data_IF_091009404619
#
_entry.id   IF_091009404619
#
_cell.length_a   1.000
_cell.length_b   1.000
_cell.length_c   1.000
_cell.angle_alpha   90.00
_cell.angle_beta   90.00
_cell.angle_gamma   90.00
#
_symmetry.space_group_name_H-M   'P 1'
#
loop_
_entity.id
_entity.type
_entity.pdbx_description
1 polymer ?
#
# COMPACT_ATOMS: atom_id res chain seq x y z
N UNK A 1 35.82 -40.77 48.37
CA UNK A 1 35.40 -40.09 49.53
C UNK A 1 35.83 -38.72 48.62
N UNK A 2 34.77 -38.01 47.99
CA UNK A 2 34.78 -35.90 48.67
C UNK A 2 35.99 -35.72 47.49
N UNK A 3 36.25 -34.52 46.59
CA UNK A 3 35.41 -33.34 46.55
C UNK A 3 35.59 -32.58 47.82
N UNK A 4 36.55 -31.63 47.77
CA UNK A 4 36.38 -30.41 48.07
C UNK A 4 37.94 -29.09 47.92
N UNK A 5 37.33 -27.69 47.60
CA UNK A 5 38.28 -26.75 47.66
C UNK A 5 39.78 -26.69 46.77
N UNK A 6 39.11 -26.46 45.32
CA UNK A 6 39.89 -25.50 44.47
C UNK A 6 38.75 -23.72 44.68
N UNK A 7 38.54 -23.35 45.67
CA UNK A 7 37.73 -22.21 45.56
C UNK A 7 38.29 -21.15 46.59
N UNK A 8 39.62 -21.07 47.05
CA UNK A 8 39.84 -20.34 47.75
C UNK A 8 41.32 -19.62 47.64
N UNK A 9 41.51 -19.19 46.19
CA UNK A 9 42.90 -19.18 45.70
C UNK A 9 42.53 -17.12 44.70
N UNK A 10 41.18 -17.18 44.45
CA UNK A 10 40.83 -16.30 43.79
C UNK A 10 40.22 -14.84 44.42
N UNK A 11 41.04 -14.15 45.49
CA UNK A 11 40.11 -13.51 46.25
C UNK A 11 40.83 -12.91 47.01
N UNK A 12 42.08 -12.85 46.61
CA UNK A 12 43.72 -12.07 47.61
C UNK A 12 44.65 -11.31 46.64
N UNK A 13 44.26 -10.98 45.19
CA UNK A 13 45.22 -9.74 45.06
C UNK A 13 44.75 -8.62 43.77
N UNK A 14 43.59 -8.16 45.27
CA UNK A 14 42.88 -6.37 44.98
C UNK A 14 44.40 -5.94 46.29
N UNK A 15 43.83 -4.70 45.47
CA UNK A 15 45.13 -3.83 46.62
C UNK A 15 46.81 -3.94 46.83
N UNK A 16 47.41 -3.42 45.47
CA UNK A 16 48.40 -1.72 46.18
C UNK A 16 48.96 -1.05 44.82
N UNK A 17 47.82 0.01 44.98
CA UNK A 17 48.51 1.42 44.12
C UNK A 17 49.93 1.36 44.51
N UNK A 18 50.50 2.32 43.48
CA UNK A 18 51.54 3.85 43.81
C UNK A 18 52.15 4.08 42.60
N UNK A 19 51.89 5.77 42.33
CA UNK A 19 52.35 6.21 40.64
C UNK A 19 53.35 6.24 40.51
N UNK A 20 53.82 6.59 39.54
CA UNK A 20 54.42 7.64 38.68
C UNK A 20 54.82 7.13 36.84
N UNK A 21 54.99 8.17 36.04
CA UNK A 21 55.22 9.58 35.61
C UNK A 21 54.68 9.99 34.40
N UNK A 22 54.46 11.22 34.02
CA UNK A 22 54.34 11.69 32.87
C UNK A 22 55.38 11.47 31.46
N UNK A 23 55.05 10.83 30.34
CA UNK A 23 56.45 11.20 29.16
C UNK A 23 55.12 10.80 27.86
N UNK A 24 54.78 11.88 27.71
CA UNK A 24 54.17 11.47 25.90
C UNK A 24 55.19 11.01 24.81
N UNK A 25 54.57 9.81 24.28
CA UNK A 25 55.46 9.59 23.04
C UNK A 25 54.43 8.48 21.83
N UNK A 26 54.38 8.92 21.05
CA UNK A 26 53.56 8.29 19.83
C UNK A 26 53.88 7.36 19.70
N UNK A 27 52.33 6.15 19.52
CA UNK A 27 52.80 5.05 19.22
C UNK A 27 51.47 4.84 18.32
N UNK A 28 51.59 4.52 16.94
CA UNK A 28 50.83 4.36 15.68
C UNK A 28 49.93 3.07 15.82
N UNK A 29 48.19 2.81 16.34
CA UNK A 29 47.56 2.12 16.11
C UNK A 29 46.78 1.83 15.06
N UNK A 30 47.33 1.76 13.86
CA UNK A 30 46.48 1.45 12.53
C UNK A 30 45.41 -0.25 13.10
N UNK A 31 44.41 0.30 13.87
CA UNK A 31 43.29 -0.45 14.33
C UNK A 31 42.59 0.14 13.09
N UNK A 32 42.70 -1.35 11.72
CA UNK A 32 41.98 -0.98 10.98
C UNK A 32 40.48 -1.47 11.13
N UNK A 33 39.10 -0.47 11.16
CA UNK A 33 38.40 -0.82 11.44
C UNK A 33 37.68 -1.97 10.83
N UNK A 34 37.10 -2.70 11.23
CA UNK A 34 36.11 -3.77 11.36
C UNK A 34 35.05 -2.72 11.07
N UNK A 35 33.75 -1.79 9.97
CA UNK A 35 33.12 -1.27 9.51
C UNK A 35 32.01 -1.83 10.30
N UNK A 36 31.57 -1.37 11.16
CA UNK A 36 30.17 -1.79 11.71
C UNK A 36 29.06 -1.22 10.48
N UNK A 37 28.68 -2.24 10.03
CA UNK A 37 27.56 -1.94 8.79
C UNK A 37 26.61 -1.40 9.73
N UNK A 38 26.65 -0.33 9.49
CA UNK A 38 25.27 0.55 10.13
C UNK A 38 23.80 0.23 9.23
N UNK A 39 23.41 -0.55 9.84
CA UNK A 39 21.73 -0.88 9.27
C UNK A 39 21.28 -0.01 8.85
N UNK A 40 21.21 0.16 7.21
CA UNK A 40 20.65 1.28 6.74
C UNK A 40 19.25 0.96 7.01
N UNK A 41 18.60 2.17 7.33
CA UNK A 41 17.13 1.96 7.93
C UNK A 41 16.39 3.46 6.76
N UNK A 42 14.97 2.76 5.99
CA UNK A 42 14.58 3.55 5.29
C UNK A 42 13.15 4.34 5.95
N UNK A 43 12.64 5.56 5.72
CA UNK A 43 11.63 5.83 6.75
C UNK A 43 10.82 5.72 5.18
N UNK A 44 9.37 5.86 5.46
CA UNK A 44 7.91 6.19 4.90
C UNK A 44 7.13 6.49 5.50
N UNK A 45 6.61 7.88 5.22
CA UNK A 45 5.58 8.35 6.15
C UNK A 45 3.84 8.32 5.00
N UNK A 46 2.88 7.74 5.87
CA UNK A 46 1.62 7.56 4.72
C UNK A 46 0.45 7.90 5.46
N UNK A 47 0.22 9.53 5.32
CA UNK A 47 -1.11 10.19 5.07
C UNK A 47 -2.16 9.52 4.56
N UNK A 48 -3.50 9.61 5.17
CA UNK A 48 -4.96 8.89 4.76
C UNK A 48 -5.61 10.25 4.36
N UNK A 49 -6.12 9.87 3.34
CA UNK A 49 -6.96 11.02 2.71
C UNK A 49 -8.42 9.83 2.36
N UNK A 50 -9.78 9.95 2.95
CA UNK A 50 -10.90 9.18 2.93
C UNK A 50 -11.75 9.73 2.03
N UNK A 51 -12.39 9.04 1.08
CA UNK A 51 -13.69 9.86 -0.33
C UNK A 51 -14.83 9.42 0.89
N UNK A 52 -15.74 9.90 -0.12
CA UNK A 52 -17.37 10.24 0.70
C UNK A 52 -17.71 8.66 0.64
N UNK A 53 -17.32 7.96 -0.11
CA UNK A 53 -18.02 6.69 -0.43
C UNK A 53 -17.09 5.52 0.77
N UNK A 54 -15.79 5.75 1.18
CA UNK A 54 -14.82 5.07 2.66
C UNK A 54 -16.35 5.46 3.31
N UNK A 55 -16.29 6.61 3.69
CA UNK A 55 -17.27 7.82 5.05
C UNK A 55 -18.55 7.04 5.10
N UNK A 56 -19.09 7.16 3.98
CA UNK A 56 -20.75 6.62 4.36
C UNK A 56 -20.57 4.86 4.45
N UNK A 57 -19.58 4.43 3.90
CA UNK A 57 -20.08 2.71 4.66
C UNK A 57 -18.92 2.37 5.57
N UNK A 58 -18.16 2.81 6.20
CA UNK A 58 -17.52 2.71 7.22
C UNK A 58 -18.67 3.02 8.70
N UNK A 59 -18.41 2.38 9.22
CA UNK A 59 -19.11 2.06 10.29
C UNK A 59 -18.62 3.17 11.94
N UNK A 60 -17.20 3.11 11.57
CA UNK A 60 -16.20 3.89 12.49
C UNK A 60 -16.53 5.17 12.44
N UNK A 61 -16.39 6.20 13.57
CA UNK A 61 -16.47 7.38 14.11
C UNK A 61 -15.45 7.79 14.68
N UNK A 62 -15.07 9.03 14.79
CA UNK A 62 -14.03 9.98 15.94
C UNK A 62 -12.73 8.60 16.10
N UNK A 63 -12.28 8.79 17.52
CA UNK A 63 -11.08 7.93 17.96
C UNK A 63 -11.14 6.54 17.31
N UNK A 64 -12.02 5.37 16.85
CA UNK A 64 -12.19 3.96 16.49
C UNK A 64 -12.02 4.50 14.95
N UNK A 65 -12.39 5.63 14.40
CA UNK A 65 -12.03 5.65 12.49
C UNK A 65 -10.34 5.78 12.43
N UNK A 66 -9.86 7.04 13.48
CA UNK A 66 -8.09 7.34 13.37
C UNK A 66 -7.93 6.01 13.74
N UNK A 67 -8.29 4.93 14.71
CA UNK A 67 -7.23 4.07 15.62
C UNK A 67 -7.93 2.58 14.12
N UNK A 68 -8.61 2.26 13.22
CA UNK A 68 -8.51 1.81 12.07
C UNK A 68 -7.84 2.22 10.97
N UNK A 69 -7.68 3.64 11.12
CA UNK A 69 -6.78 4.09 10.23
C UNK A 69 -4.90 3.71 10.29
N UNK A 70 -5.31 4.45 11.87
CA UNK A 70 -3.64 3.11 11.90
C UNK A 70 -3.48 2.22 12.17
N UNK A 71 -4.36 1.32 12.07
CA UNK A 71 -4.70 -0.19 12.53
C UNK A 71 -4.02 -0.57 10.86
N UNK A 72 -5.12 0.02 9.84
CA UNK A 72 -4.71 -0.18 8.43
C UNK A 72 -3.43 0.09 7.75
N UNK A 73 -2.69 1.51 8.56
CA UNK A 73 -1.32 1.01 8.25
C UNK A 73 -0.52 0.40 8.68
N UNK A 74 -0.42 0.20 10.19
CA UNK A 74 0.51 -0.71 10.89
C UNK A 74 -0.05 -2.14 9.77
N UNK A 75 -0.84 -2.89 9.77
CA UNK A 75 -1.50 -4.00 8.78
C UNK A 75 -0.93 -3.82 7.51
N UNK A 76 -0.51 -2.73 6.89
CA UNK A 76 0.82 -2.67 5.40
C UNK A 76 2.03 -2.49 6.46
N UNK A 77 2.19 -2.21 7.13
CA UNK A 77 3.49 -2.43 7.91
C UNK A 77 3.96 -3.65 7.90
N UNK A 78 3.43 -4.58 8.25
CA UNK A 78 3.72 -5.97 8.37
C UNK A 78 3.85 -6.31 6.88
N UNK A 79 3.99 -6.25 6.20
CA UNK A 79 4.56 -6.66 4.48
C UNK A 79 5.51 -6.37 4.02
N UNK A 80 6.31 -5.27 4.95
CA UNK A 80 7.24 -4.67 4.60
C UNK A 80 8.47 -5.43 5.86
N UNK A 81 7.91 -6.74 7.06
CA UNK A 81 8.98 -7.09 7.83
C UNK A 81 9.76 -7.85 7.00
N UNK A 82 10.13 -8.63 6.25
CA UNK A 82 11.03 -8.98 5.11
C UNK A 82 12.47 -8.32 5.01
N UNK A 83 12.10 -6.98 4.59
CA UNK A 83 13.05 -6.18 4.17
C UNK A 83 13.94 -5.90 5.47
N UNK A 84 15.36 -6.30 5.29
CA UNK A 84 16.13 -6.36 6.53
C UNK A 84 17.19 -5.46 6.07
N UNK A 85 17.46 -5.11 4.65
CA UNK A 85 19.01 -4.41 4.44
C UNK A 85 18.42 -4.17 2.92
N UNK A 86 18.03 -2.45 3.12
CA UNK A 86 17.72 -1.86 4.37
C UNK A 86 16.48 -2.09 4.48
N UNK A 87 16.68 -2.09 5.91
CA UNK A 87 15.09 -2.09 6.74
C UNK A 87 13.92 -1.22 6.08
N UNK A 88 12.93 -0.71 6.76
CA UNK A 88 11.35 0.34 5.99
C UNK A 88 11.15 0.28 7.47
N UNK A 89 11.02 1.72 7.93
CA UNK A 89 9.74 2.08 9.01
C UNK A 89 8.82 2.78 8.11
N UNK A 90 7.54 2.57 7.96
CA UNK A 90 6.29 2.48 7.77
C UNK A 90 5.16 3.58 8.77
N UNK A 91 5.54 4.74 8.51
CA UNK A 91 4.60 5.83 9.70
C UNK A 91 3.56 5.96 9.54
N UNK A 92 2.25 5.83 10.41
CA UNK A 92 1.18 6.99 10.03
C UNK A 92 1.13 8.35 10.34
N UNK A 93 1.07 9.38 9.65
CA UNK A 93 1.08 10.58 9.64
C UNK A 93 -0.55 11.47 9.71
N UNK A 94 -1.22 10.71 10.46
CA UNK A 94 -2.78 11.35 10.56
C UNK A 94 -3.73 11.12 8.93
N UNK A 95 -4.56 11.63 9.71
CA UNK A 95 -6.26 11.57 8.35
C UNK A 95 -6.45 12.75 8.33
N UNK A 96 -7.28 12.87 6.77
CA UNK A 96 -8.52 13.93 6.81
C UNK A 96 -9.53 13.63 5.79
N UNK A 97 -10.63 13.87 5.45
CA UNK A 97 -11.66 13.50 4.80
C UNK A 97 -11.25 14.55 3.63
N UNK A 98 -11.21 14.44 2.06
CA UNK A 98 -10.95 14.78 0.84
C UNK A 98 -12.10 16.16 0.72
N UNK A 99 -11.65 16.81 0.20
CA UNK A 99 -12.63 18.34 0.17
C UNK A 99 -13.37 17.89 -1.21
N UNK A 100 -14.26 18.53 -1.09
CA UNK A 100 -14.90 18.39 -2.56
C UNK A 100 -14.29 18.46 -3.83
N UNK A 101 -13.63 19.39 -3.49
CA UNK A 101 -12.56 19.61 -5.20
C UNK A 101 -11.65 18.84 -5.50
N UNK A 102 -11.23 18.06 -4.13
CA UNK A 102 -10.48 16.79 -3.98
C UNK A 102 -11.05 15.57 -5.08
N UNK A 103 -12.36 15.51 -4.01
CA UNK A 103 -12.84 14.11 -4.61
C UNK A 103 -13.58 14.50 -6.03
N UNK A 104 -13.94 15.43 -6.69
CA UNK A 104 -14.19 15.39 -8.17
C UNK A 104 -13.19 14.94 -8.73
N UNK A 105 -11.58 15.51 -8.78
CA UNK A 105 -10.72 15.39 -9.46
C UNK A 105 -10.28 14.32 -9.17
N UNK A 106 -10.02 13.44 -8.15
CA UNK A 106 -8.92 12.34 -7.83
C UNK A 106 -10.62 10.88 -8.26
N UNK A 107 -11.46 10.90 -7.70
CA UNK A 107 -12.77 9.86 -7.53
C UNK A 107 -13.40 10.22 -9.24
N UNK A 108 -13.79 11.45 -8.88
CA UNK A 108 -14.26 11.59 -10.86
C UNK A 108 -15.64 12.20 -9.80
N UNK A 109 -16.70 12.90 -11.17
CA UNK A 109 -17.77 13.32 -11.15
C UNK A 109 -19.12 12.46 -11.14
N UNK A 110 -19.61 12.63 -10.34
CA UNK A 110 -21.03 11.72 -10.20
C UNK A 110 -22.02 11.85 -11.48
N UNK A 111 -21.94 12.81 -12.31
CA UNK A 111 -22.85 13.17 -13.66
C UNK A 111 -22.71 12.00 -14.52
N UNK A 112 -21.68 10.85 -14.40
CA UNK A 112 -21.61 9.87 -15.47
C UNK A 112 -22.13 9.00 -14.50
N UNK A 113 -23.69 8.84 -14.83
CA UNK A 113 -24.52 7.79 -14.58
C UNK A 113 -24.03 6.49 -14.34
N UNK A 114 -23.06 5.99 -15.19
CA UNK A 114 -22.59 4.83 -15.86
C UNK A 114 -20.95 4.40 -15.10
N UNK A 115 -20.51 5.33 -14.38
CA UNK A 115 -19.03 5.23 -14.05
C UNK A 115 -19.23 4.33 -12.72
N UNK A 116 -19.16 3.50 -12.64
CA UNK A 116 -19.13 2.61 -10.54
C UNK A 116 -17.74 2.23 -10.48
N UNK A 117 -16.64 3.42 -11.51
CA UNK A 117 -15.59 2.95 -11.02
C UNK A 117 -14.41 3.94 -11.25
N UNK A 118 -13.12 4.26 -10.34
CA UNK A 118 -12.69 5.29 -10.61
C UNK A 118 -11.65 4.85 -11.29
N UNK A 119 -11.39 5.51 -12.17
CA UNK A 119 -10.25 6.02 -13.69
C UNK A 119 -8.96 6.08 -12.72
N UNK A 120 -8.03 5.10 -12.25
CA UNK A 120 -6.75 5.11 -11.28
C UNK A 120 -5.74 5.85 -12.15
N UNK A 121 -5.76 5.59 -13.60
CA UNK A 121 -4.83 6.18 -13.90
C UNK A 121 -4.95 8.08 -13.55
N UNK A 122 -6.31 8.41 -14.23
CA UNK A 122 -6.69 9.96 -13.88
C UNK A 122 -6.15 10.11 -12.63
N UNK A 123 -6.41 9.25 -11.55
CA UNK A 123 -6.81 9.53 -9.87
C UNK A 123 -5.40 9.95 -9.39
N UNK A 124 -4.21 9.10 -9.85
CA UNK A 124 -2.83 9.16 -9.70
C UNK A 124 -1.99 10.64 -10.37
N UNK A 125 -2.54 10.47 -11.14
CA UNK A 125 -2.28 11.97 -12.00
C UNK A 125 -2.69 13.03 -11.06
N UNK A 126 -3.82 13.84 -10.75
CA UNK A 126 -4.18 14.52 -10.43
C UNK A 126 -3.94 14.71 -8.96
N UNK A 127 -3.59 13.07 -8.31
CA UNK A 127 -2.97 13.26 -6.74
C UNK A 127 -1.62 13.89 -6.81
N UNK A 128 -0.79 13.97 -7.88
CA UNK A 128 0.42 14.82 -7.98
C UNK A 128 0.55 16.19 -8.17
N UNK A 129 -0.72 16.80 -8.39
CA UNK A 129 -1.06 18.49 -8.70
C UNK A 129 -1.91 19.32 -7.25
N UNK A 130 -1.79 17.72 -6.25
CA UNK A 130 -2.08 18.46 -4.92
C UNK A 130 -1.01 18.22 -3.72
N UNK A 131 -0.85 19.67 -3.17
CA UNK A 131 0.05 20.03 -1.77
C UNK A 131 -0.49 18.99 -0.75
N UNK A 132 0.10 18.16 0.08
CA UNK A 132 -0.56 17.73 1.23
C UNK A 132 -0.44 18.86 1.69
N UNK A 133 -1.08 19.33 2.50
CA UNK A 133 -0.92 20.19 4.08
C UNK A 133 -1.03 19.34 5.13
N UNK A 134 -0.17 19.04 5.75
CA UNK A 134 -0.09 18.19 7.09
C UNK A 134 0.72 19.75 7.90
N UNK A 135 -0.09 20.14 8.62
CA UNK A 135 0.21 21.01 10.00
C UNK A 135 0.73 22.18 9.18
N UNK A 136 0.10 22.86 8.61
CA UNK A 136 0.13 24.36 7.90
C UNK A 136 1.33 24.31 7.02
N UNK A 137 2.18 23.34 6.50
CA UNK A 137 3.28 23.55 5.76
C UNK A 137 2.78 22.71 4.32
N UNK A 138 2.88 23.74 3.39
CA UNK A 138 2.56 23.40 2.15
C UNK A 138 3.79 22.74 1.35
N UNK A 139 3.43 21.87 0.55
CA UNK A 139 4.30 20.90 -0.45
C UNK A 139 4.96 19.22 0.72
N UNK A 140 4.53 18.25 0.00
CA UNK A 140 5.71 17.16 0.17
C UNK A 140 6.99 17.08 -0.56
N UNK A 141 7.64 17.40 0.26
CA UNK A 141 8.92 16.85 -0.42
C UNK A 141 9.31 15.95 1.03
N UNK A 142 9.98 14.52 0.00
CA UNK A 142 10.71 13.62 0.87
C UNK A 142 9.78 12.58 0.90
N UNK A 143 10.03 11.94 1.84
CA UNK A 143 9.69 10.44 1.86
C UNK A 143 8.01 10.18 2.39
N UNK A 144 6.72 11.12 1.86
CA UNK A 144 5.52 10.87 2.35
C UNK A 144 4.90 10.71 1.11
N UNK A 145 3.80 9.53 1.56
CA UNK A 145 2.55 9.38 0.72
C UNK A 145 1.38 9.33 1.11
N UNK A 146 0.64 10.18 0.26
CA UNK A 146 -0.78 10.56 0.12
C UNK A 146 -1.39 9.24 -0.48
N UNK A 147 -2.45 8.24 0.78
CA UNK A 147 -3.14 7.26 0.80
C UNK A 147 -4.44 7.51 0.27
N UNK A 148 -5.23 7.88 -0.53
CA UNK A 148 -6.69 7.78 -0.44
C UNK A 148 -7.41 6.15 -0.68
N UNK A 149 -8.44 6.12 0.78
CA UNK A 149 -8.92 4.64 0.24
C UNK A 149 -10.44 5.26 -0.15
N UNK A 150 -10.76 5.14 -0.90
CA UNK A 150 -12.37 4.47 -1.47
C UNK A 150 -12.79 3.10 -1.82
N UNK A 151 -14.29 2.95 -1.69
CA UNK A 151 -15.16 1.79 -1.52
C UNK A 151 -15.13 1.62 -3.26
N UNK A 152 -14.82 2.76 -4.21
CA UNK A 152 -15.10 2.38 -5.52
C UNK A 152 -13.90 1.20 -5.74
N UNK A 153 -14.44 0.23 -7.03
CA UNK A 153 -13.76 -0.24 -7.75
C UNK A 153 -12.71 0.73 -8.65
N UNK A 154 -10.99 0.18 -9.02
CA UNK A 154 -10.53 1.20 -9.12
C UNK A 154 -9.99 0.25 -10.94
N UNK A 155 -9.69 0.86 -11.73
CA UNK A 155 -9.11 0.83 -13.04
C UNK A 155 -8.00 1.09 -13.71
N UNK A 156 -7.50 0.84 -14.25
CA UNK A 156 -6.28 0.74 -15.10
C UNK A 156 -6.49 2.30 -15.97
N UNK A 157 -7.39 2.71 -15.90
CA UNK A 157 -7.55 3.55 -17.18
C UNK A 157 -6.93 4.91 -17.15
N UNK A 158 -7.18 5.90 -18.31
CA UNK A 158 -6.78 7.33 -18.28
C UNK A 158 -7.64 7.89 -19.68
N UNK A 159 -8.17 9.03 -18.91
CA UNK A 159 -8.78 9.73 -19.71
C UNK A 159 -8.03 10.63 -20.93
N UNK A 160 -8.30 10.42 -22.37
CA UNK A 160 -7.56 10.42 -23.47
C UNK A 160 -7.63 11.88 -23.41
N UNK A 161 -6.73 12.27 -23.99
CA UNK A 161 -6.71 13.89 -24.31
C UNK A 161 -7.12 13.75 -25.62
N UNK A 162 -8.36 13.78 -26.71
CA UNK A 162 -8.21 14.13 -27.87
C UNK A 162 -8.06 15.81 -27.92
N UNK A 163 -6.91 16.51 -28.52
CA UNK A 163 -7.15 17.38 -28.90
C UNK A 163 -7.49 17.36 -30.73
N UNK A 164 -8.97 17.70 -30.90
CA UNK A 164 -9.56 17.24 -32.29
C UNK A 164 -8.68 18.52 -32.74
N UNK A 165 -7.38 18.49 -33.70
CA UNK A 165 -6.92 19.52 -34.56
C UNK A 165 -7.62 19.33 -35.70
N UNK A 166 -9.01 20.47 -35.12
CA UNK A 166 -9.67 20.56 -36.70
C UNK A 166 -8.85 21.55 -36.88
N UNK A 167 -8.21 21.37 -37.99
CA UNK A 167 -7.00 22.33 -38.85
C UNK A 167 -8.66 23.04 -39.38
N UNK A 168 -8.32 24.37 -39.61
CA UNK A 168 -9.51 24.98 -40.22
C UNK A 168 -8.97 25.38 -41.72
N UNK A 169 -9.85 24.42 -42.65
CA UNK A 169 -9.66 24.47 -44.26
C UNK A 169 -10.43 25.72 -44.26
N UNK A 170 -8.56 26.51 -44.55
CA UNK A 170 -8.79 27.34 -45.90
C UNK A 170 -8.62 27.28 -46.84
N UNK A 171 -9.31 27.11 -47.49
CA UNK A 171 -9.50 27.46 -49.16
C UNK A 171 -10.98 26.55 -49.67
N UNK A 172 -11.45 28.09 -49.78
CA UNK A 172 -12.51 28.67 -51.03
C UNK A 172 -11.39 28.80 -52.30
N UNK A 173 -11.15 27.84 -53.17
CA UNK A 173 -11.12 28.51 -54.84
C UNK A 173 -12.00 27.65 -55.81
N UNK A 174 -12.60 28.12 -56.24
CA UNK A 174 -13.29 27.41 -57.37
C UNK A 174 -12.57 26.89 -58.59
N UNK A 175 -12.90 25.69 -59.02
CA UNK A 175 -13.12 25.27 -60.46
C UNK A 175 -13.31 24.03 -60.34
N UNK A 176 -14.12 24.35 -61.88
CA UNK A 176 -14.78 23.13 -62.23
C UNK A 176 -13.81 21.89 -63.41
N UNK A 177 -14.89 20.68 -63.15
CA UNK A 177 -14.51 19.48 -64.96
C UNK A 177 -13.43 19.05 -64.80
N UNK A 178 -12.77 17.85 -64.67
CA UNK A 178 -13.61 17.42 -65.85
C UNK A 178 -13.57 15.83 -65.14
N UNK A 179 -14.07 14.83 -65.94
CA UNK A 179 -14.38 13.64 -66.00
C UNK A 179 -13.07 12.11 -65.97
N UNK A 180 -13.65 11.35 -65.23
CA UNK A 180 -13.37 10.05 -65.87
C UNK A 180 -14.00 8.74 -64.86
N UNK A 181 -14.54 7.78 -65.90
CA UNK A 181 -15.48 6.72 -65.46
C UNK A 181 -14.29 5.70 -65.04
N UNK A 182 -15.11 5.12 -63.77
CA UNK A 182 -15.26 3.62 -63.89
C UNK A 182 -16.13 2.45 -62.65
N UNK A 183 -17.26 1.95 -63.08
CA UNK A 183 -18.26 1.35 -62.69
C UNK A 183 -18.26 0.43 -62.18
N UNK A 184 -18.32 -0.02 -61.01
CA UNK A 184 -19.10 -1.21 -59.94
C UNK A 184 -19.87 -0.53 -58.89
N UNK A 185 -21.10 -1.09 -59.08
CA UNK A 185 -21.96 -0.91 -58.16
C UNK A 185 -22.37 -2.33 -57.05
N UNK A 186 -21.38 -2.33 -55.95
CA UNK A 186 -21.19 -3.23 -54.61
C UNK A 186 -22.01 -2.61 -53.98
N UNK A 187 -23.05 -2.75 -53.64
CA UNK A 187 -24.09 -2.27 -52.62
C UNK A 187 -23.50 -1.70 -51.20
N UNK A 188 -22.61 -0.98 -50.81
CA UNK A 188 -22.05 -0.74 -49.46
C UNK A 188 -23.02 -0.08 -48.35
N UNK A 189 -23.84 -1.29 -48.06
CA UNK A 189 -24.58 -1.63 -47.19
C UNK A 189 -23.44 -0.87 -45.80
N UNK A 190 -23.92 0.03 -44.99
CA UNK A 190 -23.11 1.01 -43.79
C UNK A 190 -22.85 -0.17 -42.79
N UNK A 191 -22.02 -1.13 -42.97
CA UNK A 191 -22.15 -1.96 -41.74
C UNK A 191 -21.99 -1.20 -40.42
N UNK A 192 -23.23 -0.86 -40.29
CA UNK A 192 -23.25 -0.50 -38.89
C UNK A 192 -22.12 -1.50 -37.60
N UNK A 193 -21.06 -0.77 -37.38
CA UNK A 193 -20.07 -1.02 -36.54
C UNK A 193 -20.57 -2.11 -35.72
N UNK A 194 -20.93 -3.19 -35.59
CA UNK A 194 -20.70 -3.72 -34.51
C UNK A 194 -20.21 -3.45 -33.09
N UNK A 195 -20.77 -2.98 -32.07
CA UNK A 195 -20.42 -2.11 -30.66
C UNK A 195 -19.72 -4.10 -29.89
N UNK A 196 -18.37 -3.55 -30.66
CA UNK A 196 -17.16 -4.57 -30.25
C UNK A 196 -17.64 -4.21 -28.57
N UNK A 197 -18.25 -5.46 -27.42
CA UNK A 197 -18.42 -4.96 -26.38
C UNK A 197 -17.24 -5.30 -25.36
N UNK A 198 -16.43 -3.83 -25.14
CA UNK A 198 -15.26 -3.84 -24.60
C UNK A 198 -15.70 -4.22 -23.40
N UNK A 199 -14.61 -5.39 -23.25
CA UNK A 199 -15.00 -6.11 -21.87
C UNK A 199 -14.57 -4.86 -20.62
N UNK A 200 -15.65 -4.91 -19.98
CA UNK A 200 -15.63 -3.74 -18.76
C UNK A 200 -14.18 -3.81 -18.04
N UNK A 201 -13.81 -3.01 -18.13
CA UNK A 201 -12.04 -2.49 -17.13
C UNK A 201 -11.96 -3.22 -16.22
N UNK A 202 -11.03 -4.30 -16.09
CA UNK A 202 -10.85 -4.76 -14.47
C UNK A 202 -10.46 -4.38 -13.33
N UNK A 203 -11.07 -4.29 -12.10
CA UNK A 203 -10.81 -3.72 -10.96
C UNK A 203 -9.11 -4.17 -10.32
N UNK A 204 -8.31 -3.25 -10.42
CA UNK A 204 -7.26 -3.07 -10.06
C UNK A 204 -6.85 -3.44 -7.80
N UNK A 205 -8.12 -3.16 -7.45
CA UNK A 205 -7.79 -2.99 -6.33
C UNK A 205 -6.77 -1.56 -5.93
N UNK A 206 -6.12 -1.25 -6.76
CA UNK A 206 -5.73 0.31 -6.02
C UNK A 206 -4.25 0.49 -7.54
N UNK A 207 -4.04 1.78 -6.96
CA UNK A 207 -3.38 2.34 -8.32
C UNK A 207 -1.90 3.20 -7.38
N UNK A 208 -0.76 3.37 -7.90
CA UNK A 208 0.15 4.39 -7.91
C UNK A 208 1.26 4.23 -8.60
N UNK A 209 2.24 5.45 -8.73
CA UNK A 209 3.38 5.67 -9.55
C UNK A 209 4.41 4.48 -9.26
N UNK A 210 4.91 4.04 -10.04
CA UNK A 210 6.29 3.52 -9.81
C UNK A 210 7.38 4.48 -9.62
N UNK A 211 8.25 4.03 -8.17
CA UNK A 211 9.42 5.12 -8.31
C UNK A 211 9.32 6.60 -8.10
N UNK A 212 7.98 6.97 -7.64
CA UNK A 212 7.88 8.25 -6.98
C UNK A 212 8.18 8.68 -6.09
N UNK A 213 8.41 8.09 -4.52
CA UNK A 213 8.26 8.25 -3.14
C UNK A 213 8.80 9.80 -2.83
N UNK A 214 9.93 9.85 -3.62
CA UNK A 214 10.66 10.88 -3.00
C UNK A 214 10.44 12.42 -3.67
N UNK A 215 9.68 12.56 -4.76
CA UNK A 215 8.95 13.86 -5.64
C UNK A 215 7.32 13.83 -4.97
N UNK A 216 6.75 13.59 -5.70
CA UNK A 216 5.11 13.43 -5.58
C UNK A 216 4.53 12.44 -5.06
N UNK A 217 4.22 11.73 -4.22
CA UNK A 217 3.63 10.13 -4.20
C UNK A 217 2.33 10.39 -4.16
N UNK A 218 1.66 9.70 -4.75
CA UNK A 218 -0.03 9.48 -4.52
C UNK A 218 -0.23 8.31 -4.57
N UNK A 219 -1.35 7.35 -3.99
CA UNK A 219 -1.67 6.00 -3.94
C UNK A 219 -3.18 6.24 -4.04
N UNK A 220 -4.40 5.22 -4.40
CA UNK A 220 -5.31 5.64 -4.42
C UNK A 220 -6.18 3.63 -4.40
N UNK A 221 -6.47 3.50 -3.21
CA UNK A 221 -6.79 1.73 -2.80
C UNK A 221 -8.57 1.80 -2.91
N UNK A 222 -8.54 0.59 -2.89
CA UNK A 222 -10.14 0.33 -2.56
C UNK A 222 -9.95 -0.28 -1.54
N UNK A 223 -10.98 0.30 0.12
CA UNK A 223 -10.81 -0.64 1.28
C UNK A 223 -12.54 -0.68 1.51
N UNK A 224 -13.17 -1.38 2.29
CA UNK A 224 -14.48 -1.75 2.69
C UNK A 224 -15.19 -0.51 3.47
N UNK A 225 -13.54 0.05 3.99
CA UNK A 225 -13.79 0.54 5.70
C UNK A 225 -14.58 -0.24 6.62
N UNK A 226 -14.59 -1.61 6.68
CA UNK A 226 -14.90 -1.97 7.83
C UNK A 226 -13.69 -2.73 8.47
N UNK A 227 -13.09 -3.86 7.46
CA UNK A 227 -12.49 -5.00 7.58
C UNK A 227 -11.28 -5.01 7.16
N UNK A 228 -10.27 -3.86 7.08
CA UNK A 228 -9.00 -4.20 6.61
C UNK A 228 -8.85 -4.45 5.19
N UNK A 229 -9.80 -4.79 4.20
CA UNK A 229 -9.88 -5.05 3.17
C UNK A 229 -8.55 -4.90 1.69
N UNK A 230 -8.17 -3.51 1.83
CA UNK A 230 -7.69 -2.90 1.37
C UNK A 230 -5.72 -2.77 1.53
N UNK A 231 -5.75 -3.76 2.91
CA UNK A 231 -4.28 -4.01 3.54
C UNK A 231 -3.28 -4.26 2.73
N UNK A 232 -3.68 -5.52 2.03
CA UNK A 232 -2.48 -5.79 0.70
C UNK A 232 -2.45 -5.03 -0.26
N UNK A 233 -3.46 -4.42 -1.10
CA UNK A 233 -3.51 -3.69 -2.21
C UNK A 233 -2.46 -2.40 -1.84
N UNK A 234 -2.73 -1.65 -0.93
CA UNK A 234 -1.86 -0.38 0.04
C UNK A 234 -0.79 -1.36 0.20
N UNK A 235 -0.24 -2.20 0.58
CA UNK A 235 1.28 -2.87 0.65
C UNK A 235 1.31 -2.61 -0.78
N UNK A 236 1.04 -2.82 -1.57
CA UNK A 236 1.44 -3.42 -3.09
C UNK A 236 1.45 -2.24 -3.27
N UNK A 237 1.05 -0.90 -3.40
CA UNK A 237 0.80 0.34 -4.34
C UNK A 237 1.97 1.32 -3.45
N UNK A 238 2.72 0.93 -1.84
CA UNK A 238 3.79 1.21 -1.23
C UNK A 238 4.91 0.68 -2.45
N UNK A 239 4.90 -0.52 -2.09
CA UNK A 239 6.11 -1.57 -2.98
C UNK A 239 6.17 -0.94 -4.65
N UNK A 240 5.06 -0.27 -5.15
CA UNK A 240 5.23 0.27 -5.84
C UNK A 240 5.85 1.37 -6.09
N UNK A 241 5.55 2.51 -5.16
CA UNK A 241 6.09 3.84 -5.52
C UNK A 241 7.30 3.95 -4.53
N UNK A 242 8.04 2.90 -3.82
CA UNK A 242 9.47 2.42 -4.02
C UNK A 242 10.46 2.52 -5.02
N UNK A 243 9.85 1.51 -6.23
CA UNK A 243 10.07 1.66 -7.29
C UNK A 243 10.91 0.41 -7.14
N UNK A 244 12.36 1.02 -7.59
CA UNK A 244 14.14 -0.47 -7.80
C UNK A 244 14.42 -0.22 -6.27
N UNK A 245 13.56 0.78 -5.10
CA UNK A 245 14.04 0.62 -3.72
C UNK A 245 13.43 -0.95 -3.05
N UNK A 246 12.72 -0.89 -3.38
CA UNK A 246 11.79 -1.84 -2.95
C UNK A 246 12.68 -3.63 -3.47
N UNK A 247 13.20 -4.37 -2.08
CA UNK A 247 13.41 -5.36 -2.26
C UNK A 247 12.98 -6.79 -1.90
N UNK A 248 11.71 -6.28 -1.43
CA UNK A 248 10.71 -7.51 -0.94
C UNK A 248 10.13 -8.24 -1.41
N UNK A 249 9.35 -9.53 -1.14
CA UNK A 249 9.00 -10.38 -1.40
C UNK A 249 7.04 -10.06 -1.91
N UNK A 250 6.78 -9.12 -1.78
CA UNK A 250 5.39 -8.58 -2.33
C UNK A 250 5.24 -8.37 -3.91
N UNK A 251 4.39 -9.39 -4.57
CA UNK A 251 4.57 -9.10 -5.68
C UNK A 251 3.73 -7.81 -6.53
N UNK A 252 4.28 -7.21 -7.17
CA UNK A 252 4.14 -5.66 -7.92
C UNK A 252 3.59 -5.82 -9.19
N UNK A 253 3.60 -5.28 -9.99
CA UNK A 253 3.04 -5.37 -11.48
C UNK A 253 3.75 -6.31 -12.37
N UNK A 254 2.85 -6.79 -13.20
CA UNK A 254 3.37 -7.84 -14.05
C UNK A 254 3.73 -6.96 -15.69
N UNK A 255 4.85 -7.12 -15.75
CA UNK A 255 4.89 -6.49 -17.53
C UNK A 255 5.18 -7.69 -18.45
N UNK A 256 4.90 -7.99 -19.34
CA UNK A 256 5.83 -8.15 -20.50
C UNK A 256 6.46 -7.55 -21.10
N UNK A 257 7.54 -8.26 -22.46
CA UNK A 257 7.70 -7.65 -22.92
C UNK A 257 7.20 -6.22 -24.00
N UNK A 258 6.29 -6.74 -24.71
CA UNK A 258 4.63 -6.56 -25.37
C UNK A 258 4.37 -4.99 -24.56
N UNK A 259 4.31 -5.13 -23.17
CA UNK A 259 3.78 -3.81 -22.76
C UNK A 259 4.65 -2.33 -23.16
N UNK A 260 5.88 -2.67 -23.32
CA UNK A 260 6.71 -1.65 -23.55
C UNK A 260 6.37 -0.64 -24.47
N UNK A 261 6.94 0.86 -24.31
CA UNK A 261 5.85 1.43 -25.42
C UNK A 261 4.87 1.78 -25.59
N UNK A 262 3.47 0.79 -24.86
CA UNK A 262 2.22 1.52 -25.01
C UNK A 262 2.45 2.74 -24.40
N UNK A 263 1.24 3.33 -24.92
CA UNK A 263 0.89 4.89 -24.59
C UNK A 263 -0.43 4.94 -23.83
N UNK A 264 -0.58 3.63 -23.21
CA UNK A 264 -1.66 3.21 -21.66
C UNK A 264 -0.81 3.34 -20.32
N UNK A 265 -1.37 3.63 -19.49
CA UNK A 265 -0.89 3.87 -18.07
C UNK A 265 0.17 2.31 -17.78
N UNK A 266 -0.19 1.42 -18.23
CA UNK A 266 -0.05 -0.15 -17.86
C UNK A 266 1.53 -0.10 -18.52
N UNK A 267 1.28 0.10 -19.99
CA UNK A 267 2.73 0.18 -20.74
C UNK A 267 3.81 1.32 -20.37
N UNK A 268 3.55 2.66 -20.01
CA UNK A 268 4.04 3.88 -18.87
C UNK A 268 4.69 3.40 -17.96
N UNK A 269 3.94 2.66 -17.13
CA UNK A 269 4.59 1.74 -15.33
C UNK A 269 5.67 0.69 -16.24
N UNK A 270 4.95 -0.29 -16.81
CA UNK A 270 6.05 -1.20 -17.63
C UNK A 270 7.32 -0.62 -17.77
N UNK A 271 7.43 0.48 -18.65
CA UNK A 271 8.62 0.97 -19.32
C UNK A 271 9.15 1.65 -18.18
N UNK A 272 8.88 2.11 -17.35
CA UNK A 272 9.61 2.46 -16.04
C UNK A 272 10.12 1.43 -15.14
N UNK A 273 9.61 0.41 -15.17
CA UNK A 273 9.97 -0.56 -14.62
C UNK A 273 11.29 -1.17 -15.03
N UNK A 274 10.85 -1.40 -16.43
CA UNK A 274 12.06 -2.19 -16.97
C UNK A 274 12.99 -1.28 -17.33
N UNK A 275 12.85 -0.12 -17.72
CA UNK A 275 14.41 1.17 -17.64
C UNK A 275 14.97 1.69 -16.97
N UNK A 276 14.41 1.07 -15.56
CA UNK A 276 14.97 1.64 -14.03
C UNK A 276 16.33 0.90 -13.49
N UNK A 277 17.19 2.33 -13.91
CA UNK A 277 18.28 1.83 -13.03
C UNK A 277 17.93 2.68 -11.63
N UNK A 278 19.22 0.69 -10.71
CA UNK A 278 19.28 1.66 -9.85
C UNK A 278 20.14 2.64 -9.43
N UNK A 279 19.85 3.92 -8.60
CA UNK A 279 20.26 4.80 -8.48
C UNK A 279 19.90 5.73 -7.01
N UNK A 280 20.44 5.22 -6.38
CA UNK A 280 20.57 5.34 -4.56
C UNK A 280 20.07 6.86 -4.25
N UNK A 281 20.90 7.90 -5.02
CA UNK A 281 20.97 9.59 -4.95
C UNK A 281 19.73 10.18 -5.40
N UNK A 282 18.52 8.85 -6.34
CA UNK A 282 17.05 9.93 -6.34
C UNK A 282 16.30 9.26 -5.28
N UNK A 283 16.57 8.14 -4.34
CA UNK A 283 15.88 7.83 -3.10
C UNK A 283 16.40 8.52 -2.01
N UNK A 284 17.49 9.48 -1.89
CA UNK A 284 17.83 9.52 -0.40
C UNK A 284 16.79 10.37 0.60
N UNK A 285 15.75 10.87 0.50
CA UNK A 285 14.64 11.29 0.74
C UNK A 285 14.29 9.82 1.88
N UNK A 286 14.25 8.70 1.48
CA UNK A 286 14.07 7.93 2.73
C UNK A 286 15.03 7.65 3.72
N UNK A 287 16.38 7.95 3.76
CA UNK A 287 16.94 8.34 4.92
C UNK A 287 16.61 9.31 5.38
N UNK A 288 15.80 10.04 5.43
CA UNK A 288 15.09 11.32 6.62
C UNK A 288 14.33 10.26 7.37
N UNK A 289 14.55 10.89 9.14
CA UNK A 289 13.54 10.11 9.89
C UNK A 289 12.55 11.04 9.86
N UNK A 290 11.16 10.16 10.05
CA UNK A 290 9.78 10.79 9.98
C UNK A 290 9.84 11.05 11.64
N UNK A 291 9.45 12.47 12.32
CA UNK A 291 8.92 12.68 13.33
C UNK A 291 7.53 12.43 13.60
N UNK A 292 7.47 10.93 13.93
CA UNK A 292 5.79 10.40 14.23
C UNK A 292 6.66 9.35 15.62
N UNK A 293 5.33 8.98 15.81
CA UNK A 293 5.34 8.20 17.13
C UNK A 293 6.14 7.01 16.80
N UNK A 294 7.43 6.89 17.57
CA UNK A 294 8.06 5.70 18.00
C UNK A 294 7.22 4.71 18.39
N UNK A 295 5.86 4.66 18.68
CA UNK A 295 4.83 3.77 19.30
C UNK A 295 4.88 2.68 18.18
N UNK A 296 4.48 1.16 19.34
CA UNK A 296 3.96 -0.08 18.54
C UNK A 296 3.17 0.39 17.52
N UNK A 297 3.13 0.26 16.79
CA UNK A 297 1.97 0.43 15.12
C UNK A 297 1.18 -0.58 15.84
N UNK A 298 -0.45 -0.06 15.95
CA UNK A 298 -1.59 -0.60 16.05
C UNK A 298 -1.60 -1.50 14.89
N UNK A 299 -2.00 -2.75 15.46
CA UNK A 299 -2.23 -3.73 14.28
C UNK A 299 -3.84 -4.16 13.58
N UNK A 300 -4.58 -4.77 12.58
CA UNK A 300 -5.46 -4.97 12.32
C UNK A 300 -6.25 -5.98 13.86
N UNK A 301 -5.16 -6.86 14.16
CA UNK A 301 -5.63 -7.65 15.18
C UNK A 301 -5.30 -6.57 16.71
N UNK A 302 -4.93 -6.27 16.64
CA UNK A 302 -4.96 -4.93 17.94
C UNK A 302 -6.00 -3.88 17.95
N UNK A 303 -6.24 -3.36 16.59
CA UNK A 303 -7.62 -3.19 16.71
C UNK A 303 -8.98 -3.58 17.26
N UNK A 304 -8.85 -5.09 16.60
CA UNK A 304 -10.40 -5.82 17.17
C UNK A 304 -10.22 -6.29 18.61
N UNK A 305 -8.78 -6.22 19.32
CA UNK A 305 -8.79 -6.50 20.87
C UNK A 305 -9.13 -5.32 21.55
N UNK A 306 -8.58 -4.10 20.70
CA UNK A 306 -9.00 -2.57 21.19
C UNK A 306 -10.72 -2.56 21.76
N UNK A 307 -11.04 -2.63 20.31
CA UNK A 307 -12.30 -2.33 20.29
C UNK A 307 -13.71 -3.51 19.84
N UNK A 308 -13.71 -4.68 21.68
CA UNK A 308 -14.52 -5.82 21.06
C UNK A 308 -16.05 -6.11 20.79
N UNK A 309 -16.49 -4.79 20.66
CA UNK A 309 -17.80 -4.38 20.02
C UNK A 309 -17.98 -4.81 18.56
N UNK A 310 -16.51 -5.00 17.70
CA UNK A 310 -16.45 -4.90 16.48
C UNK A 310 -15.34 -6.02 16.28
N UNK A 311 -15.79 -7.65 15.79
CA UNK A 311 -15.60 -8.45 15.48
C UNK A 311 -15.17 -8.81 13.83
N UNK A 312 -13.83 -9.53 13.58
CA UNK A 312 -13.65 -10.03 11.76
C UNK A 312 -14.76 -9.86 11.46
N UNK A 313 -15.66 -11.42 12.17
CA UNK A 313 -16.95 -11.44 11.23
C UNK A 313 -17.96 -10.90 11.17
N UNK A 314 -18.56 -9.81 12.47
CA UNK A 314 -19.46 -9.01 12.34
C UNK A 314 -19.15 -7.55 11.23
N UNK A 315 -17.30 -7.58 11.08
CA UNK A 315 -17.40 -6.53 10.21
C UNK A 315 -17.20 -6.41 8.65
N UNK A 316 -16.82 -7.72 8.50
CA UNK A 316 -16.98 -8.60 7.22
C UNK A 316 -18.17 -8.83 6.29
N UNK A 317 -19.39 -9.46 7.60
CA UNK A 317 -20.68 -9.78 7.07
C UNK A 317 -21.30 -9.23 8.32
N UNK A 318 -22.79 -8.03 8.04
CA UNK A 318 -23.34 -7.50 9.11
C UNK A 318 -24.08 -8.79 9.57
N UNK A 319 -24.52 -9.04 10.61
CA UNK A 319 -25.13 -10.10 11.72
C UNK A 319 -24.35 -11.47 11.31
N UNK A 320 -23.32 -11.65 11.36
CA UNK A 320 -22.60 -12.92 11.68
C UNK A 320 -21.86 -12.72 12.61
N UNK A 321 -21.22 -14.09 13.38
CA UNK A 321 -20.25 -13.69 14.39
C UNK A 321 -19.45 -15.29 14.06
N UNK A 322 -18.08 -15.52 14.85
CA UNK A 322 -17.45 -16.69 14.68
C UNK A 322 -18.29 -17.97 14.98
N UNK A 323 -17.80 -18.97 14.23
CA UNK A 323 -18.34 -20.24 14.25
C UNK A 323 -17.75 -21.29 16.00
N UNK A 324 -18.92 -21.30 16.36
CA UNK A 324 -18.39 -22.34 17.56
C UNK A 324 -17.43 -23.55 17.02
N UNK A 325 -16.79 -23.60 17.16
CA UNK A 325 -15.35 -24.53 17.26
C UNK A 325 -15.56 -25.44 18.39
N UNK A 326 -15.69 -26.97 18.33
CA UNK A 326 -15.95 -27.48 19.68
C UNK A 326 -14.29 -27.90 20.29
N UNK A 327 -13.54 -27.82 19.79
CA UNK A 327 -12.46 -27.14 20.33
C UNK A 327 -11.76 -26.24 20.57
N UNK A 328 -10.97 -26.33 21.26
CA UNK A 328 -9.58 -25.07 22.01
C UNK A 328 -8.82 -25.42 21.44
N UNK A 329 -8.10 -24.84 20.24
CA UNK A 329 -6.76 -24.41 19.79
C UNK A 329 -5.41 -24.27 20.69
N UNK A 330 -4.48 -24.07 20.43
CA UNK A 330 -3.03 -23.52 21.37
C UNK A 330 -3.60 -21.62 21.25
N UNK A 331 -3.72 -21.83 19.98
CA UNK A 331 -3.92 -20.44 18.94
C UNK A 331 -5.11 -20.48 18.46
N UNK A 332 -6.07 -18.97 18.37
CA UNK A 332 -7.50 -18.61 18.05
C UNK A 332 -7.46 -19.37 16.71
N UNK A 333 -6.69 -19.03 15.82
CA UNK A 333 -6.81 -18.79 14.31
C UNK A 333 -5.51 -19.67 14.06
N UNK A 334 -5.19 -20.79 14.35
CA UNK A 334 -3.46 -21.68 13.68
C UNK A 334 -3.62 -21.50 12.12
N UNK A 335 -4.75 -21.33 11.55
CA UNK A 335 -4.90 -21.58 10.11
C UNK A 335 -5.06 -20.21 9.67
N UNK A 336 -4.88 -18.78 10.00
CA UNK A 336 -5.20 -17.65 9.73
C UNK A 336 -6.67 -17.55 9.01
N UNK A 337 -7.46 -18.53 9.22
CA UNK A 337 -8.81 -18.53 8.73
C UNK A 337 -9.56 -18.50 10.07
N UNK A 338 -11.03 -17.91 9.40
CA UNK A 338 -12.37 -17.28 10.34
C UNK A 338 -13.29 -17.91 9.96
N UNK A 339 -13.81 -18.57 10.24
CA UNK A 339 -15.35 -18.74 9.57
C UNK A 339 -16.72 -18.08 10.52
N UNK A 340 -17.32 -17.25 9.65
CA UNK A 340 -18.37 -16.48 10.23
C UNK A 340 -19.51 -17.65 10.09
N UNK A 341 -20.51 -17.25 10.51
CA UNK A 341 -21.81 -17.75 10.93
C UNK A 341 -23.23 -16.97 11.29
N UNK A 342 -24.17 -16.82 10.54
CA UNK A 342 -25.14 -16.04 10.84
C UNK A 342 -25.77 -16.31 12.61
N UNK A 343 -25.61 -15.14 12.95
CA UNK A 343 -26.30 -15.05 14.72
C UNK A 343 -27.48 -15.30 14.97
N UNK A 344 -27.91 -16.34 14.71
CA UNK A 344 -29.48 -16.86 14.89
C UNK A 344 -29.39 -18.20 16.31
N UNK A 345 -30.35 -17.97 17.30
CA UNK A 345 -30.72 -18.47 18.04
C UNK A 345 -31.14 -20.21 17.91
N UNK A 346 -31.23 -20.77 16.35
CA UNK A 346 -31.55 -21.89 15.88
C UNK A 346 -30.65 -22.83 15.31
N UNK A 347 -30.04 -23.17 16.02
CA UNK A 347 -29.13 -24.26 15.37
C UNK A 347 -29.12 -24.97 13.82
N UNK A 348 -30.39 -24.90 13.56
CA UNK A 348 -30.66 -25.26 12.04
C UNK A 348 -29.93 -24.90 10.75
N UNK A 349 -29.73 -23.27 10.95
CA UNK A 349 -29.54 -22.84 9.77
C UNK A 349 -27.89 -22.17 9.59
N UNK A 350 -27.07 -23.36 10.30
CA UNK A 350 -25.82 -23.19 10.42
C UNK A 350 -25.18 -23.07 9.39
N UNK A 351 -25.74 -23.48 7.95
CA UNK A 351 -25.03 -23.33 6.58
C UNK A 351 -24.61 -22.73 5.81
N UNK A 352 -24.85 -21.05 5.96
CA UNK A 352 -24.10 -19.91 5.61
C UNK A 352 -22.73 -19.95 6.33
N UNK A 353 -21.85 -20.45 5.99
CA UNK A 353 -19.86 -19.91 6.41
C UNK A 353 -20.07 -19.28 5.24
N UNK A 354 -19.33 -18.17 5.42
CA UNK A 354 -17.74 -17.30 4.94
C UNK A 354 -16.96 -17.49 5.51
N UNK A 355 -15.96 -17.83 5.17
CA UNK A 355 -14.54 -17.87 5.72
C UNK A 355 -13.53 -16.75 5.28
N UNK A 356 -13.53 -15.82 6.01
CA UNK A 356 -12.38 -14.45 6.02
C UNK A 356 -11.06 -14.45 6.66
N UNK A 357 -9.67 -14.13 6.15
CA UNK A 357 -8.53 -14.20 6.81
C UNK A 357 -8.56 -13.67 8.11
N UNK A 358 -7.97 -14.61 9.06
CA UNK A 358 -7.93 -13.89 10.71
C UNK A 358 -7.11 -12.42 10.45
N UNK A 359 -7.45 -11.17 11.56
CA UNK A 359 -6.87 -10.15 11.35
C UNK A 359 -5.04 -10.20 11.07
N UNK A 360 -4.73 -9.36 10.40
CA UNK A 360 -3.01 -9.16 10.19
C UNK A 360 -2.96 -8.86 11.99
N UNK A 361 -1.44 -9.28 11.93
CA UNK A 361 -0.80 -9.55 13.12
C UNK A 361 -1.17 -10.50 14.20
N UNK A 362 -2.48 -10.81 14.40
CA UNK A 362 -2.68 -12.49 14.81
C UNK A 362 -1.77 -13.27 15.45
N UNK A 363 -1.27 -13.86 16.62
CA UNK A 363 -0.67 -14.94 16.82
C UNK A 363 -1.21 -16.64 15.84
N UNK A 364 -0.41 -16.79 15.36
CA UNK A 364 -1.04 -18.41 14.90
C UNK A 364 -0.23 -19.44 15.22
N UNK A 365 0.86 -19.22 15.77
CA UNK A 365 1.92 -20.16 16.02
C UNK A 365 3.29 -19.34 17.17
N UNK A 366 4.04 -20.47 17.61
CA UNK A 366 5.34 -19.78 18.13
C UNK A 366 6.11 -19.01 17.32
N UNK A 367 6.26 -17.76 17.41
CA UNK A 367 6.86 -17.06 16.65
C UNK A 367 6.23 -16.16 15.06
N UNK A 368 5.01 -16.71 15.42
CA UNK A 368 4.67 -16.34 13.86
C UNK A 368 2.87 -15.86 13.94
N UNK A 369 2.85 -15.13 13.05
CA UNK A 369 1.21 -14.29 12.80
C UNK A 369 0.85 -14.36 11.64
N UNK A 370 -0.35 -14.18 11.68
CA UNK A 370 -1.49 -14.26 10.45
C UNK A 370 -1.05 -12.79 9.50
N UNK A 371 -0.96 -12.87 8.06
CA UNK A 371 -0.70 -11.79 7.24
C UNK A 371 -1.45 -12.34 5.75
N UNK A 372 -2.34 -11.33 5.65
CA UNK A 372 -3.06 -11.63 4.33
C UNK A 372 -3.50 -13.49 4.35
N UNK A 373 -3.70 -13.64 5.32
CA UNK A 373 -4.46 -14.92 5.86
C UNK A 373 -3.79 -16.19 5.95
N UNK A 374 -2.36 -16.18 5.94
CA UNK A 374 -1.33 -17.05 5.70
C UNK A 374 -0.42 -17.05 6.62
N UNK A 375 0.27 -18.14 8.00
CA UNK A 375 0.94 -17.80 9.15
C UNK A 375 2.22 -17.74 8.92
N UNK A 376 2.80 -16.97 9.09
CA UNK A 376 4.11 -16.54 8.92
C UNK A 376 4.99 -15.98 9.79
N UNK A 377 6.31 -16.11 9.36
CA UNK A 377 6.91 -15.95 11.05
C UNK A 377 6.85 -14.45 11.38
N UNK A 378 6.80 -14.21 12.27
CA UNK A 378 6.94 -12.59 13.08
C UNK A 378 8.10 -12.65 13.69
N UNK A 379 9.08 -11.53 13.10
CA UNK A 379 10.59 -11.01 12.81
C UNK A 379 10.87 -10.40 14.01
#
# INVERSE_FOLDING_TARGET
MNALRLREFLLLLLFASVSAALEEAKASEQAGCIGQETEKTWYLGVYVATDVTFRSCTPYKDEVLEDYLEAFIGGVSLYFRDMKSPSIHIVYLGSRSLTNDEEKKIIGSEKSVTETAVKGGDAVKHMMDFPLTIDDHDNIPGNKLLLVLTRLNITEEETKNSVSHVIPNSASSESDQDLDYDDSDEDSMPLARAALEKKPPKNVGGMSQYGSICFMSGAIVQDSGSNFSGVAAAAKEIANVLGPMYNGTIKRRECSEDDQGMDTYHGKQCGAMMNSQYDEERFECLKDEINGTKGEIMTPHRFYKKHKGWTPCGTSYTGTEECKDLKTPSYPHESCNISCCIKQSLNFLNFMRYNIPAPDGEDCESKKICLGGTCVAAN
#
